data_IF_659075399148
#
_entry.id   IF_659075399148
#
_cell.length_a   1.000
_cell.length_b   1.000
_cell.length_c   1.000
_cell.angle_alpha   90.00
_cell.angle_beta   90.00
_cell.angle_gamma   90.00
#
_symmetry.space_group_name_H-M   'P 1'
#
loop_
_entity.id
_entity.type
_entity.pdbx_description
1 polymer ?
#
# COMPACT_ATOMS: atom_id res chain seq x y z
N UNK A 1 45.25 47.45 -32.60
CA UNK A 1 45.78 46.79 -31.53
C UNK A 1 45.80 48.87 -30.53
N UNK A 2 45.86 48.91 -29.64
CA UNK A 2 46.50 48.49 -27.87
C UNK A 2 44.94 47.81 -27.43
N UNK A 3 45.32 46.49 -26.63
CA UNK A 3 46.02 45.90 -25.66
C UNK A 3 45.61 46.47 -24.44
N UNK A 4 45.70 45.98 -23.04
CA UNK A 4 45.64 46.30 -21.85
C UNK A 4 45.08 45.39 -20.71
N UNK A 5 45.77 44.58 -20.30
CA UNK A 5 46.26 43.33 -19.17
C UNK A 5 46.44 44.17 -18.24
N UNK A 6 45.47 44.32 -17.37
CA UNK A 6 45.69 44.09 -15.87
C UNK A 6 44.85 43.57 -14.92
N UNK A 7 45.34 42.38 -14.60
CA UNK A 7 46.28 41.90 -13.64
C UNK A 7 46.34 42.54 -11.87
N UNK A 8 45.82 42.00 -11.21
CA UNK A 8 46.11 42.07 -9.84
C UNK A 8 44.85 41.12 -9.10
N UNK A 9 45.23 39.76 -8.85
CA UNK A 9 46.31 38.79 -7.29
C UNK A 9 45.89 39.61 -6.68
N UNK A 10 45.34 38.11 -5.58
CA UNK A 10 45.56 37.98 -4.43
C UNK A 10 45.06 38.63 -3.13
N UNK A 11 44.90 38.29 -1.94
CA UNK A 11 45.04 36.92 -1.04
C UNK A 11 43.86 36.76 0.01
N UNK A 12 42.99 35.58 0.88
CA UNK A 12 43.63 35.30 1.48
C UNK A 12 42.78 34.06 2.05
N UNK A 13 43.19 32.65 2.15
CA UNK A 13 43.71 31.80 2.64
C UNK A 13 42.89 31.27 4.25
N UNK A 14 41.88 30.47 4.18
CA UNK A 14 42.04 29.27 5.39
C UNK A 14 41.15 28.25 4.81
N UNK A 15 41.62 26.93 4.30
CA UNK A 15 41.98 26.08 5.18
C UNK A 15 41.06 25.72 6.70
N UNK A 16 40.45 24.04 6.12
CA UNK A 16 40.18 23.04 7.14
C UNK A 16 39.29 22.26 6.13
N UNK A 17 39.00 21.15 5.76
CA UNK A 17 39.55 20.20 6.51
C UNK A 17 38.89 18.73 5.59
N UNK A 18 39.44 18.32 5.03
CA UNK A 18 39.49 16.44 4.80
C UNK A 18 39.00 15.44 5.12
N UNK A 19 37.50 15.44 5.05
CA UNK A 19 37.15 13.74 6.01
C UNK A 19 36.38 12.94 5.07
N UNK A 20 36.70 12.05 4.57
CA UNK A 20 35.85 10.70 3.58
C UNK A 20 35.05 10.30 4.55
N UNK A 21 33.96 9.97 4.64
CA UNK A 21 33.17 8.79 5.06
C UNK A 21 32.85 7.65 4.07
N UNK A 22 33.30 7.21 3.74
CA UNK A 22 33.23 5.60 3.22
C UNK A 22 32.17 4.84 4.47
N UNK A 23 31.20 4.82 4.29
CA UNK A 23 30.04 3.51 4.61
C UNK A 23 30.56 2.70 4.18
N UNK A 24 31.39 1.88 4.61
CA UNK A 24 31.70 0.05 3.89
C UNK A 24 30.45 -0.63 3.99
N UNK A 25 30.22 -1.37 3.31
CA UNK A 25 29.38 -2.71 3.37
C UNK A 25 30.12 -3.68 3.89
N UNK A 26 29.99 -4.51 5.20
CA UNK A 26 30.36 -5.65 5.89
C UNK A 26 29.02 -6.35 6.11
N UNK A 27 29.70 -7.63 5.44
CA UNK A 27 28.21 -8.51 5.87
C UNK A 27 29.24 -9.48 6.95
N UNK A 28 28.35 -10.73 7.27
CA UNK A 28 28.23 -11.25 8.75
C UNK A 28 29.11 -12.04 8.96
N UNK A 29 29.78 -12.30 10.72
CA UNK A 29 29.76 -13.64 10.88
C UNK A 29 29.66 -13.72 12.31
N UNK A 30 29.01 -14.84 12.76
CA UNK A 30 29.07 -15.85 13.59
C UNK A 30 29.38 -15.74 15.16
N UNK A 31 28.46 -16.57 15.76
CA UNK A 31 29.59 -17.53 16.86
C UNK A 31 29.62 -16.36 18.40
N UNK A 32 28.51 -16.69 19.32
CA UNK A 32 28.63 -17.05 20.77
C UNK A 32 27.87 -17.86 21.35
N UNK A 33 28.36 -19.21 21.03
CA UNK A 33 28.28 -21.04 21.85
C UNK A 33 28.96 -20.79 23.17
N UNK A 34 27.75 -20.60 24.27
CA UNK A 34 28.25 -21.24 25.71
C UNK A 34 26.95 -21.00 26.14
N UNK A 35 25.85 -22.52 26.16
CA UNK A 35 26.58 -23.90 26.78
C UNK A 35 25.95 -23.97 28.56
N UNK A 36 24.48 -24.70 28.36
CA UNK A 36 24.41 -25.55 29.38
C UNK A 36 23.97 -25.41 31.10
N UNK A 37 22.47 -25.24 30.86
CA UNK A 37 21.84 -25.69 32.13
C UNK A 37 20.20 -26.36 31.98
N UNK A 38 20.75 -27.89 32.35
CA UNK A 38 19.11 -28.52 32.43
C UNK A 38 18.07 -28.07 32.97
N UNK A 39 16.89 -28.13 32.65
CA UNK A 39 15.90 -28.22 33.97
C UNK A 39 14.66 -28.99 33.64
N UNK A 40 14.42 -30.04 32.94
CA UNK A 40 13.59 -31.22 33.46
C UNK A 40 12.52 -30.69 33.46
N UNK A 41 11.82 -31.32 32.58
CA UNK A 41 10.04 -31.66 32.50
C UNK A 41 9.65 -31.51 33.51
N UNK A 42 7.86 -31.13 33.06
CA UNK A 42 6.45 -31.01 33.61
C UNK A 42 5.50 -30.07 33.68
N UNK A 43 4.81 -29.47 33.16
CA UNK A 43 3.54 -29.19 33.65
C UNK A 43 2.60 -28.23 32.84
N UNK A 44 1.51 -29.42 32.81
CA UNK A 44 0.37 -29.77 32.28
C UNK A 44 -0.24 -28.97 31.02
N UNK A 45 -0.86 -29.99 30.23
CA UNK A 45 -1.38 -29.74 29.23
C UNK A 45 -3.29 -28.97 29.11
N UNK A 46 -3.65 -28.86 30.71
CA UNK A 46 -5.26 -28.78 31.23
C UNK A 46 -5.14 -27.45 30.95
N UNK A 47 -4.58 -26.28 30.75
CA UNK A 47 -4.93 -25.23 30.23
C UNK A 47 -5.11 -24.78 28.93
N UNK A 48 -5.12 -25.64 27.58
CA UNK A 48 -5.58 -25.87 26.86
C UNK A 48 -7.21 -25.88 26.36
N UNK A 49 -7.42 -27.15 27.58
CA UNK A 49 -8.94 -27.78 27.50
C UNK A 49 -9.49 -26.73 28.22
N UNK A 50 -9.26 -26.35 29.17
CA UNK A 50 -9.90 -25.05 30.05
C UNK A 50 -10.51 -24.19 29.05
N UNK A 51 -9.58 -23.28 28.75
CA UNK A 51 -9.83 -22.46 27.33
C UNK A 51 -10.86 -22.69 26.21
N UNK A 52 -10.75 -23.96 25.76
CA UNK A 52 -11.93 -24.48 24.91
C UNK A 52 -13.05 -24.51 25.19
N UNK A 53 -12.86 -24.77 26.39
CA UNK A 53 -14.39 -25.07 27.40
C UNK A 53 -14.93 -24.00 27.59
N UNK A 54 -13.84 -22.85 28.29
CA UNK A 54 -14.58 -21.66 28.23
C UNK A 54 -15.45 -21.04 27.45
N UNK A 55 -14.19 -21.00 26.40
CA UNK A 55 -15.04 -20.71 25.21
C UNK A 55 -16.25 -21.36 24.72
N UNK A 56 -16.54 -22.40 24.33
CA UNK A 56 -17.61 -23.19 24.53
C UNK A 56 -18.55 -22.58 25.45
N UNK A 57 -18.87 -22.56 25.93
CA UNK A 57 -19.38 -22.37 26.95
C UNK A 57 -20.19 -20.50 27.32
N UNK A 58 -19.27 -19.79 26.66
CA UNK A 58 -19.22 -18.67 26.73
C UNK A 58 -20.70 -18.19 25.14
N UNK A 59 -19.63 -18.95 24.12
CA UNK A 59 -20.47 -18.86 23.17
C UNK A 59 -21.79 -19.93 23.40
N UNK A 60 -22.47 -20.61 24.38
CA UNK A 60 -23.51 -21.15 24.26
C UNK A 60 -24.39 -20.51 25.00
N UNK A 61 -23.93 -19.64 25.93
CA UNK A 61 -24.21 -18.22 26.99
C UNK A 61 -25.03 -17.42 25.99
N UNK A 62 -24.76 -16.62 25.21
CA UNK A 62 -25.07 -15.89 24.16
C UNK A 62 -25.53 -16.34 23.55
N UNK A 63 -26.04 -17.60 22.75
CA UNK A 63 -26.74 -18.46 22.23
C UNK A 63 -28.05 -18.48 23.28
N UNK A 64 -27.93 -18.64 24.49
CA UNK A 64 -29.51 -18.72 25.39
C UNK A 64 -30.39 -17.21 25.22
N UNK A 65 -29.73 -16.20 25.06
CA UNK A 65 -30.46 -14.98 25.22
C UNK A 65 -30.73 -14.13 23.73
N UNK A 66 -30.57 -15.03 23.16
CA UNK A 66 -30.75 -14.52 21.33
C UNK A 66 -32.12 -14.98 21.07
N UNK A 67 -33.27 -14.46 20.72
CA UNK A 67 -34.97 -14.87 20.40
C UNK A 67 -34.31 -15.83 19.08
N UNK A 68 -35.21 -16.92 18.79
CA UNK A 68 -34.70 -18.36 17.73
C UNK A 68 -34.95 -17.77 16.32
N UNK A 69 -35.16 -16.45 16.32
CA UNK A 69 -35.12 -15.61 14.52
C UNK A 69 -34.34 -15.17 14.13
N UNK A 70 -32.75 -14.81 14.70
CA UNK A 70 -32.09 -14.15 14.09
C UNK A 70 -30.71 -15.32 13.92
N UNK A 71 -30.87 -15.91 12.60
CA UNK A 71 -29.95 -16.87 11.46
C UNK A 71 -29.11 -15.31 11.49
N UNK A 72 -27.86 -15.69 11.69
CA UNK A 72 -27.01 -14.06 11.45
C UNK A 72 -26.82 -14.37 9.60
N UNK A 73 -27.64 -13.35 9.23
CA UNK A 73 -27.22 -13.22 7.54
C UNK A 73 -25.87 -13.61 7.07
N UNK A 74 -26.05 -14.78 6.54
CA UNK A 74 -24.89 -15.42 6.17
C UNK A 74 -24.01 -14.82 5.17
N UNK A 75 -22.76 -13.80 5.58
CA UNK A 75 -21.96 -13.20 5.11
C UNK A 75 -21.94 -13.86 4.01
N UNK A 76 -22.23 -13.44 2.81
CA UNK A 76 -21.94 -14.01 1.40
C UNK A 76 -20.07 -13.62 1.55
N UNK A 77 -19.75 -14.50 0.95
CA UNK A 77 -17.89 -14.29 1.02
C UNK A 77 -17.58 -13.53 -0.44
N UNK A 78 -17.28 -12.00 -0.29
CA UNK A 78 -16.68 -11.53 -1.26
C UNK A 78 -15.54 -12.37 -2.32
N UNK A 79 -15.87 -12.56 -3.38
CA UNK A 79 -14.70 -13.20 -4.07
C UNK A 79 -13.85 -12.52 -4.72
N UNK A 80 -12.79 -11.88 -4.54
CA UNK A 80 -11.91 -11.51 -5.67
C UNK A 80 -11.54 -12.22 -6.46
N UNK A 81 -11.67 -11.75 -7.78
CA UNK A 81 -11.10 -12.95 -8.74
C UNK A 81 -9.86 -11.76 -9.68
N UNK A 82 -8.69 -12.37 -10.42
CA UNK A 82 -7.98 -11.43 -11.23
C UNK A 82 -8.02 -11.82 -12.74
N UNK A 83 -8.66 -10.66 -13.67
CA UNK A 83 -9.15 -11.07 -14.36
C UNK A 83 -7.67 -10.09 -15.53
N UNK A 84 -7.49 -10.72 -16.87
CA UNK A 84 -6.41 -10.20 -17.70
C UNK A 84 -7.01 -9.41 -18.38
N UNK A 85 -6.00 -8.18 -18.56
CA UNK A 85 -6.88 -7.02 -19.76
C UNK A 85 -6.52 -7.42 -20.84
N UNK A 86 -7.35 -6.98 -22.03
CA UNK A 86 -7.35 -6.98 -23.21
C UNK A 86 -5.54 -6.48 -23.65
N UNK A 87 -4.80 -6.86 -24.17
CA UNK A 87 -3.68 -5.45 -24.38
C UNK A 87 -4.01 -4.35 -24.94
N UNK A 88 -5.53 -4.28 -26.78
CA UNK A 88 -5.69 -3.03 -27.18
C UNK A 88 -6.24 -2.40 -26.22
N UNK A 89 -6.76 -2.46 -24.85
CA UNK A 89 -7.00 -1.41 -23.84
C UNK A 89 -5.75 -0.72 -23.31
N UNK A 90 -4.77 -2.01 -22.80
CA UNK A 90 -3.63 -0.81 -22.33
C UNK A 90 -2.84 -0.40 -23.20
N UNK A 91 -2.65 -0.19 -24.74
CA UNK A 91 -2.33 0.40 -25.87
C UNK A 91 -2.93 2.03 -25.70
N UNK A 92 -4.44 1.12 -25.82
CA UNK A 92 -5.25 2.69 -25.42
C UNK A 92 -4.92 3.37 -24.40
N UNK A 93 -4.75 2.87 -22.81
CA UNK A 93 -4.43 3.62 -21.87
C UNK A 93 -3.04 4.69 -22.33
N UNK A 94 -2.07 3.69 -22.71
CA UNK A 94 -0.79 4.70 -23.22
C UNK A 94 -0.86 5.75 -23.94
N UNK A 95 -2.00 5.57 -24.79
CA UNK A 95 -2.27 6.34 -26.22
C UNK A 95 -2.52 7.84 -25.48
N UNK A 96 -3.72 7.36 -24.74
CA UNK A 96 -4.45 7.96 -24.00
C UNK A 96 -4.64 8.28 -22.20
N UNK A 97 -4.05 8.42 -22.13
CA UNK A 97 -3.54 8.70 -20.27
C UNK A 97 -4.81 9.47 -19.79
N UNK A 98 -5.70 9.18 -18.61
CA UNK A 98 -6.55 9.98 -17.74
C UNK A 98 -5.80 11.08 -17.57
N UNK A 99 -6.13 12.30 -18.42
CA UNK A 99 -5.96 13.60 -17.22
C UNK A 99 -7.18 14.35 -17.27
N UNK A 100 -7.06 15.23 -15.76
CA UNK A 100 -7.88 15.96 -15.58
C UNK A 100 -7.43 17.12 -16.16
N UNK A 101 -8.65 17.95 -16.80
CA UNK A 101 -7.90 19.21 -17.10
C UNK A 101 -7.86 20.34 -15.63
N UNK A 102 -6.33 20.67 -15.15
CA UNK A 102 -5.90 20.90 -13.91
C UNK A 102 -6.59 23.04 -14.52
N UNK A 103 -7.29 23.48 -13.04
CA UNK A 103 -7.62 24.37 -13.13
C UNK A 103 -6.55 25.46 -12.30
N UNK A 104 -5.81 26.57 -13.07
CA UNK A 104 -4.92 27.38 -12.56
C UNK A 104 -5.72 27.91 -10.80
N UNK A 105 -5.08 27.88 -9.88
CA UNK A 105 -5.07 27.98 -8.49
C UNK A 105 -5.63 29.80 -8.39
N UNK A 106 -5.39 30.82 -8.86
CA UNK A 106 -6.06 32.18 -9.25
C UNK A 106 -7.27 32.59 -9.91
N UNK A 107 -7.74 30.86 -10.53
CA UNK A 107 -8.64 30.69 -10.75
C UNK A 107 -10.04 30.13 -10.03
N UNK A 108 -9.31 29.40 -9.24
CA UNK A 108 -9.77 28.64 -8.07
C UNK A 108 -10.33 29.67 -6.84
N UNK A 109 -9.25 30.24 -6.24
CA UNK A 109 -9.57 31.28 -5.76
C UNK A 109 -10.80 32.63 -5.73
N UNK A 110 -10.97 32.41 -6.75
CA UNK A 110 -12.30 33.30 -7.53
C UNK A 110 -13.45 32.77 -7.51
N UNK A 111 -13.69 31.33 -7.14
CA UNK A 111 -14.96 30.21 -7.16
C UNK A 111 -15.53 30.10 -5.55
N UNK A 112 -16.75 29.73 -5.63
CA UNK A 112 -17.58 29.10 -4.46
C UNK A 112 -16.98 28.46 -3.85
N UNK A 113 -16.62 28.35 -3.07
CA UNK A 113 -16.45 26.85 -1.32
C UNK A 113 -17.30 25.82 -2.33
N UNK A 114 -18.33 26.26 -2.68
CA UNK A 114 -19.39 24.53 -2.92
C UNK A 114 -18.42 23.80 -4.07
N UNK A 115 -17.75 25.05 -4.67
CA UNK A 115 -17.18 24.59 -6.03
C UNK A 115 -15.61 24.08 -5.96
N UNK A 116 -15.27 24.71 -4.83
CA UNK A 116 -13.86 24.19 -4.64
C UNK A 116 -14.02 22.50 -4.01
N UNK A 117 -14.70 22.50 -3.33
CA UNK A 117 -15.03 21.24 -2.76
C UNK A 117 -15.06 20.20 -3.65
N UNK A 118 -15.99 20.65 -4.84
CA UNK A 118 -15.92 19.10 -5.78
C UNK A 118 -15.32 19.01 -6.83
N UNK A 119 -14.30 20.21 -7.46
CA UNK A 119 -13.24 20.13 -7.88
C UNK A 119 -12.36 19.01 -6.81
N UNK A 120 -12.28 19.43 -5.86
CA UNK A 120 -10.83 18.68 -4.95
C UNK A 120 -11.22 17.20 -4.62
N UNK A 121 -12.56 17.16 -4.67
CA UNK A 121 -13.17 15.64 -4.86
C UNK A 121 -13.16 15.07 -6.42
N UNK A 122 -13.11 16.31 -7.38
CA UNK A 122 -12.80 15.35 -8.91
C UNK A 122 -11.43 14.93 -8.92
N UNK A 123 -10.96 16.03 -8.46
CA UNK A 123 -9.15 15.67 -9.23
C UNK A 123 -8.94 14.87 -8.08
N UNK A 124 -8.92 14.30 -6.52
CA UNK A 124 -8.70 13.02 -6.05
C UNK A 124 -9.21 11.72 -6.62
N UNK A 125 -10.44 11.73 -7.56
CA UNK A 125 -10.98 10.89 -8.19
C UNK A 125 -9.70 10.15 -9.45
N UNK A 126 -9.67 11.49 -10.26
CA UNK A 126 -8.88 11.66 -11.55
C UNK A 126 -7.52 10.91 -11.02
N UNK A 127 -6.84 11.56 -10.12
CA UNK A 127 -5.44 11.22 -9.28
C UNK A 127 -5.43 9.45 -9.29
N UNK A 128 -6.72 8.91 -8.46
CA UNK A 128 -6.67 7.65 -8.27
C UNK A 128 -7.00 7.27 -9.77
N UNK A 129 -7.81 7.08 -10.73
CA UNK A 129 -7.87 6.44 -11.63
C UNK A 129 -6.44 6.50 -12.55
N UNK A 130 -5.91 7.91 -12.49
CA UNK A 130 -4.18 8.10 -13.29
C UNK A 130 -3.42 7.25 -12.87
N UNK A 131 -3.03 6.94 -11.22
CA UNK A 131 -2.72 6.19 -10.18
C UNK A 131 -2.83 4.60 -10.89
N UNK A 132 -4.27 4.39 -10.80
CA UNK A 132 -4.38 3.14 -11.39
C UNK A 132 -4.31 2.63 -12.57
N UNK A 133 -4.17 3.44 -14.05
CA UNK A 133 -3.73 2.81 -15.61
C UNK A 133 -2.49 2.76 -15.58
N UNK A 134 -1.70 3.75 -14.75
CA UNK A 134 0.00 3.50 -14.61
C UNK A 134 0.17 2.52 -13.92
N UNK A 135 -0.32 2.03 -12.69
CA UNK A 135 -0.20 0.19 -12.39
C UNK A 135 -0.14 -0.67 -13.43
N UNK A 136 -1.36 -0.58 -14.23
CA UNK A 136 -1.78 -1.44 -15.29
C UNK A 136 -1.14 -1.42 -16.30
N UNK A 137 -0.17 -0.25 -16.75
CA UNK A 137 0.73 0.06 -17.74
C UNK A 137 2.20 -0.59 -17.67
N UNK A 138 2.55 -0.16 -16.38
CA UNK A 138 3.52 -0.94 -15.60
C UNK A 138 3.54 -2.22 -15.30
N UNK A 139 2.57 -2.89 -15.04
CA UNK A 139 2.47 -4.18 -14.88
C UNK A 139 2.56 -4.90 -16.46
N UNK A 140 1.56 -4.46 -17.32
CA UNK A 140 2.16 -5.13 -18.47
C UNK A 140 3.57 -4.37 -19.26
N UNK A 141 3.81 -3.93 -18.76
CA UNK A 141 5.85 -3.64 -19.04
C UNK A 141 6.54 -4.27 -18.36
N UNK A 142 6.10 -4.89 -17.02
CA UNK A 142 7.08 -5.89 -16.47
C UNK A 142 6.89 -7.23 -16.96
N UNK A 143 6.03 -7.66 -17.65
CA UNK A 143 5.09 -9.04 -17.52
C UNK A 143 4.49 -9.74 -18.80
N UNK A 144 4.73 -8.22 -19.67
CA UNK A 144 3.80 -8.54 -21.17
C UNK A 144 2.31 -8.93 -20.88
N UNK A 145 1.69 -8.47 -19.81
CA UNK A 145 0.48 -8.51 -19.46
C UNK A 145 -0.09 -8.11 -18.27
N UNK A 146 -1.53 -7.48 -17.96
CA UNK A 146 -1.89 -6.41 -16.74
C UNK A 146 -3.23 -7.19 -16.60
N UNK A 147 -3.63 -7.58 -15.29
CA UNK A 147 -4.49 -7.91 -14.19
C UNK A 147 -5.64 -7.32 -14.09
N UNK A 148 -6.96 -6.74 -13.65
CA UNK A 148 -8.07 -6.49 -13.08
C UNK A 148 -8.22 -6.98 -11.66
N UNK A 149 -8.42 -6.66 -10.56
CA UNK A 149 -9.24 -7.26 -9.69
C UNK A 149 -10.58 -7.22 -9.75
N UNK A 150 -11.77 -8.02 -9.70
CA UNK A 150 -12.61 -7.86 -9.69
C UNK A 150 -13.64 -8.75 -8.47
N UNK A 151 -14.33 -8.00 -8.43
CA UNK A 151 -15.45 -8.31 -6.79
C UNK A 151 -16.22 -8.84 -7.27
N UNK A 152 -16.56 -10.27 -7.45
CA UNK A 152 -17.80 -11.12 -7.70
C UNK A 152 -18.35 -11.14 -6.79
N UNK A 153 -20.05 -10.97 -6.10
CA UNK A 153 -20.87 -11.30 -5.12
C UNK A 153 -21.74 -12.66 -5.71
N UNK A 154 -20.81 -13.67 -4.86
CA UNK A 154 -21.68 -14.84 -5.22
C UNK A 154 -23.04 -14.88 -4.60
N UNK A 155 -24.15 -14.76 -5.68
CA UNK A 155 -25.61 -14.57 -5.32
C UNK A 155 -26.33 -15.61 -6.16
N UNK A 156 -26.12 -17.06 -5.04
CA UNK A 156 -26.45 -18.55 -5.28
C UNK A 156 -27.22 -18.93 -4.37
N UNK A 157 -28.36 -18.13 -4.18
CA UNK A 157 -29.60 -18.53 -3.74
C UNK A 157 -30.22 -19.99 -4.21
N UNK A 158 -30.00 -21.16 -4.45
CA UNK A 158 -30.43 -22.22 -5.17
C UNK A 158 -32.01 -22.34 -4.21
N UNK A 159 -33.00 -22.16 -5.04
CA UNK A 159 -33.80 -22.55 -4.46
C UNK A 159 -33.99 -24.35 -4.54
N UNK A 160 -34.81 -24.46 -3.47
CA UNK A 160 -34.81 -25.55 -2.95
C UNK A 160 -36.17 -25.93 -1.76
#
# INVERSE_FOLDING_TARGET
>A
MPMGHVGRELVASASDGVENLKITVLEPHESLKRKESSASEEEVDADADLIRRLKKEALALIRKDLPEEAQPPVKKRKKIIKQRLPQGLIDYMMENPFILREIPQERLTARSQRFLESYAKEKAIADKVLQYEQALINQYLTKGYAEREVEVTDDESEEN
#
